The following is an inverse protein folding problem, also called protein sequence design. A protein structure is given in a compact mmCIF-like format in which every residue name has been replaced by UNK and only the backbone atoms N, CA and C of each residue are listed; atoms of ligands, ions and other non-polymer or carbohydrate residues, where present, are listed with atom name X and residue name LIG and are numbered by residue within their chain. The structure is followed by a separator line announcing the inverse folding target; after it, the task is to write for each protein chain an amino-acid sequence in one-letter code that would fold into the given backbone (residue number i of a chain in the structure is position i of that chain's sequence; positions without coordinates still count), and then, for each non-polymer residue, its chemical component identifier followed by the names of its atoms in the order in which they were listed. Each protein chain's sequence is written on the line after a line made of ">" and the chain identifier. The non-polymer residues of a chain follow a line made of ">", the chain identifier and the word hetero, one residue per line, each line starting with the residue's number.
data_IF_504846086939
#
_entry.id   IF_504846086939
#
_cell.length_a   1.000
_cell.length_b   1.000
_cell.length_c   1.000
_cell.angle_alpha   90.00
_cell.angle_beta   90.00
_cell.angle_gamma   90.00
#
_symmetry.space_group_name_H-M   'P 1'
#
loop_
_entity.id
_entity.type
_entity.pdbx_description
1 polymer ?
#
# COMPACT_ATOMS: atom_id res chain seq x y z
N UNK A 1 27.96 -23.77 17.02
CA UNK A 1 26.33 -24.27 17.20
C UNK A 1 25.12 -24.36 18.37
N UNK A 2 25.59 -25.26 19.52
CA UNK A 2 24.92 -24.95 20.80
C UNK A 2 24.69 -23.95 21.46
N UNK A 3 25.58 -23.04 21.66
CA UNK A 3 25.89 -21.83 22.28
C UNK A 3 24.68 -21.01 21.43
N UNK A 4 24.36 -20.71 20.18
CA UNK A 4 23.22 -19.94 19.18
C UNK A 4 22.25 -20.47 19.14
N UNK A 5 21.64 -21.76 19.61
CA UNK A 5 20.57 -22.15 19.92
C UNK A 5 19.73 -21.93 20.80
N UNK A 6 20.79 -22.10 22.30
CA UNK A 6 20.20 -21.82 23.23
C UNK A 6 20.31 -20.02 23.51
N UNK A 7 21.01 -19.56 22.81
CA UNK A 7 20.57 -18.26 22.65
C UNK A 7 19.18 -17.36 21.74
N UNK A 8 18.79 -18.41 20.94
CA UNK A 8 18.24 -18.60 19.99
C UNK A 8 16.45 -19.17 20.94
N UNK A 9 16.61 -20.28 21.47
CA UNK A 9 15.88 -20.36 23.12
C UNK A 9 15.84 -19.71 23.56
N UNK A 10 16.55 -18.92 24.04
CA UNK A 10 16.56 -17.31 25.56
C UNK A 10 15.64 -16.74 24.52
N UNK A 11 15.09 -16.31 23.16
CA UNK A 11 15.05 -15.39 22.63
C UNK A 11 13.47 -15.40 22.17
N UNK A 12 13.56 -16.99 21.87
CA UNK A 12 11.66 -17.43 21.99
C UNK A 12 10.67 -16.29 21.90
N UNK A 13 10.49 -15.60 22.68
CA UNK A 13 9.06 -14.41 22.93
C UNK A 13 9.68 -13.28 22.47
N UNK A 14 10.83 -13.01 22.28
CA UNK A 14 11.46 -11.61 21.40
C UNK A 14 11.01 -11.79 19.67
N UNK A 15 11.41 -13.50 19.37
CA UNK A 15 11.64 -13.86 18.09
C UNK A 15 10.04 -13.92 17.56
N UNK A 16 9.10 -14.16 18.20
CA UNK A 16 7.80 -14.34 18.64
C UNK A 16 7.00 -13.30 18.10
N UNK A 17 7.70 -12.44 19.02
CA UNK A 17 7.55 -10.77 18.70
C UNK A 17 8.06 -10.30 17.88
N UNK A 18 8.67 -9.94 17.17
CA UNK A 18 9.32 -9.86 15.69
C UNK A 18 8.15 -10.91 14.79
N UNK A 19 8.22 -11.70 14.62
CA UNK A 19 6.63 -11.99 13.52
C UNK A 19 5.89 -11.84 13.51
N UNK A 20 5.40 -11.87 15.16
CA UNK A 20 3.94 -10.85 15.25
C UNK A 20 3.71 -9.91 14.93
N UNK A 21 5.29 -8.47 15.14
CA UNK A 21 5.15 -7.06 14.41
C UNK A 21 5.25 -7.57 13.11
N UNK A 22 5.77 -8.43 12.42
CA UNK A 22 6.45 -8.42 10.94
C UNK A 22 4.77 -8.67 10.05
N UNK A 23 4.22 -9.83 10.93
CA UNK A 23 3.04 -10.29 10.33
C UNK A 23 1.73 -8.77 10.22
N UNK A 24 1.63 -8.17 11.83
CA UNK A 24 0.91 -7.29 11.76
C UNK A 24 1.18 -6.22 10.59
N UNK A 25 2.39 -5.73 10.20
CA UNK A 25 2.92 -4.73 9.46
C UNK A 25 2.14 -4.95 7.79
N UNK A 26 2.50 -6.26 7.60
CA UNK A 26 1.33 -6.98 6.48
C UNK A 26 -0.08 -6.96 6.28
N UNK A 27 -0.84 -6.79 7.69
CA UNK A 27 -2.22 -6.87 8.25
C UNK A 27 -2.69 -5.36 7.90
N UNK A 28 -1.28 -3.90 8.26
CA UNK A 28 -1.38 -2.96 7.81
C UNK A 28 -1.63 -2.53 6.77
N UNK A 29 -0.65 -3.21 5.98
CA UNK A 29 -0.62 -2.48 4.20
C UNK A 29 -2.01 -3.29 3.85
N UNK A 30 -2.39 -4.31 4.03
CA UNK A 30 -3.94 -5.43 3.49
C UNK A 30 -4.72 -4.25 4.05
N UNK A 31 -4.90 -3.92 5.28
CA UNK A 31 -5.81 -2.66 5.29
C UNK A 31 -5.95 -1.42 4.83
N UNK A 32 -4.68 -1.06 4.74
CA UNK A 32 -4.44 0.00 4.32
C UNK A 32 -5.01 0.45 2.57
N UNK A 33 -4.71 -0.55 2.07
CA UNK A 33 -4.93 -1.34 0.24
C UNK A 33 -6.90 -1.41 0.42
N UNK A 34 -7.38 -1.83 1.28
CA UNK A 34 -9.16 -2.03 1.41
C UNK A 34 -9.48 -0.20 1.55
N UNK A 35 -8.81 0.84 2.04
CA UNK A 35 -9.37 1.84 2.30
C UNK A 35 -9.05 2.55 0.78
N UNK A 36 -8.13 2.84 0.56
CA UNK A 36 -7.23 2.86 -0.89
C UNK A 36 -8.69 2.04 -2.20
N UNK A 37 -8.93 0.94 -2.20
CA UNK A 37 -10.32 0.36 -2.85
C UNK A 37 -11.06 0.75 -2.89
N UNK A 38 -11.22 1.11 -1.98
CA UNK A 38 -12.91 2.22 -1.59
C UNK A 38 -12.97 3.35 -2.03
N UNK A 39 -11.29 4.03 -2.24
CA UNK A 39 -11.00 5.34 -3.05
C UNK A 39 -11.27 5.48 -4.13
N UNK A 40 -11.05 4.52 -5.27
CA UNK A 40 -11.06 4.22 -6.58
C UNK A 40 -11.80 3.43 -7.19
N UNK A 41 -12.52 2.60 -6.05
CA UNK A 41 -13.66 1.64 -6.29
C UNK A 41 -14.43 2.51 -7.73
N UNK A 42 -14.95 3.26 -8.10
CA UNK A 42 -15.59 3.77 -8.86
C UNK A 42 -15.17 3.75 -10.52
N UNK A 43 -14.01 3.92 -10.26
CA UNK A 43 -13.19 3.34 -11.54
C UNK A 43 -12.85 2.37 -11.92
N UNK A 44 -12.46 1.66 -10.95
CA UNK A 44 -11.35 0.16 -10.71
C UNK A 44 -12.58 -0.80 -11.37
N UNK A 45 -13.97 -0.66 -10.72
CA UNK A 45 -14.88 -1.65 -10.83
C UNK A 45 -15.45 -1.57 -12.10
N UNK A 46 -15.33 -0.73 -13.23
CA UNK A 46 -15.51 -0.69 -14.81
C UNK A 46 -14.08 -1.81 -15.13
N UNK A 47 -13.24 -2.18 -14.76
CA UNK A 47 -12.17 -3.01 -15.48
C UNK A 47 -12.05 -4.35 -14.73
N UNK A 48 -12.17 -4.15 -13.53
CA UNK A 48 -12.18 -5.65 -12.57
C UNK A 48 -13.69 -5.73 -11.72
N UNK A 49 -13.95 -7.27 -11.54
CA UNK A 49 -14.92 -7.33 -10.61
C UNK A 49 -15.07 -6.54 -9.62
N UNK A 50 -16.40 -6.70 -8.56
CA UNK A 50 -15.60 -5.99 -7.19
C UNK A 50 -14.96 -7.02 -6.44
N UNK A 51 -14.15 -6.68 -5.39
CA UNK A 51 -13.41 -6.92 -4.33
C UNK A 51 -14.37 -8.38 -3.70
N UNK A 52 -15.56 -8.14 -3.02
CA UNK A 52 -16.11 -9.47 -2.98
C UNK A 52 -16.27 -10.01 -3.84
N UNK A 53 -16.11 -10.54 -5.09
CA UNK A 53 -16.24 -11.60 -5.55
C UNK A 53 -14.66 -12.23 -5.49
N UNK A 54 -13.67 -11.61 -5.29
CA UNK A 54 -12.78 -12.11 -5.19
C UNK A 54 -12.01 -13.22 -4.28
N UNK A 55 -11.75 -14.34 -4.88
CA UNK A 55 -11.01 -15.58 -3.79
C UNK A 55 -9.83 -16.33 -4.64
N UNK A 56 -9.23 -16.47 -3.40
CA UNK A 56 -8.11 -17.30 -3.77
C UNK A 56 -6.64 -16.54 -2.97
N UNK A 57 -5.10 -17.49 -3.07
CA UNK A 57 -4.65 -17.25 -2.32
C UNK A 57 -3.28 -15.78 -2.88
N UNK A 58 -4.04 -15.42 -4.14
CA UNK A 58 -3.28 -13.96 -4.82
C UNK A 58 -3.89 -12.39 -4.18
N UNK A 59 -5.00 -13.00 -3.56
CA UNK A 59 -5.84 -11.83 -3.49
C UNK A 59 -4.65 -10.89 -2.44
N UNK A 60 -3.99 -11.42 -1.52
CA UNK A 60 -4.04 -10.65 -0.19
C UNK A 60 -2.18 -10.09 -0.69
N UNK A 61 -1.90 -10.83 -1.13
CA UNK A 61 -0.56 -10.23 -1.92
C UNK A 61 -0.84 -9.40 -2.57
N UNK A 62 -1.55 -9.02 -3.76
CA UNK A 62 -2.03 -7.80 -4.27
C UNK A 62 -2.32 -6.89 -3.80
N UNK A 63 -3.24 -7.21 -2.30
CA UNK A 63 -3.81 -5.88 -1.18
C UNK A 63 -2.38 -5.32 -0.89
N UNK A 64 -1.38 -6.00 -0.33
CA UNK A 64 0.05 -5.66 0.22
C UNK A 64 0.76 -4.73 -1.08
N UNK A 65 0.90 -5.49 -2.48
CA UNK A 65 1.37 -4.72 -3.45
C UNK A 65 1.05 -3.71 -3.57
N UNK A 66 0.10 -3.62 -3.67
CA UNK A 66 -0.80 -2.34 -3.65
C UNK A 66 -0.26 -1.07 -2.76
N UNK A 67 -0.58 -0.94 -1.60
CA UNK A 67 -0.04 0.15 -0.76
C UNK A 67 1.50 0.23 -0.80
N UNK A 68 2.36 -1.27 -1.21
CA UNK A 68 3.77 -1.13 -1.32
C UNK A 68 4.09 0.13 -2.34
N UNK A 69 3.30 -0.21 -3.27
CA UNK A 69 3.54 0.21 -4.76
C UNK A 69 3.06 1.59 -4.48
N UNK A 70 2.10 1.98 -3.68
CA UNK A 70 1.34 3.68 -3.72
C UNK A 70 2.07 4.34 -2.72
N UNK A 71 2.87 4.11 -1.64
CA UNK A 71 3.79 4.41 -0.92
C UNK A 71 4.58 5.43 -1.85
N UNK A 72 4.96 4.77 -2.69
CA UNK A 72 6.07 5.70 -3.66
C UNK A 72 5.32 6.64 -4.72
N UNK A 73 4.03 7.30 -4.33
CA UNK A 73 3.05 8.35 -4.86
C UNK A 73 3.54 9.59 -3.88
N UNK A 74 4.15 9.18 -2.47
CA UNK A 74 4.21 10.36 -1.50
C UNK A 74 5.93 11.39 -2.05
N UNK A 75 6.35 10.76 -2.33
CA UNK A 75 7.59 11.52 -2.75
C UNK A 75 7.32 12.46 -4.19
N UNK A 76 6.47 11.99 -4.86
CA UNK A 76 6.52 12.45 -6.07
C UNK A 76 5.04 13.48 -5.83
N UNK A 77 3.90 13.53 -4.90
CA UNK A 77 3.09 14.28 -4.39
C UNK A 77 3.92 15.30 -3.21
N UNK A 78 4.87 15.19 -2.65
CA UNK A 78 6.10 16.05 -2.16
C UNK A 78 7.11 16.75 -3.18
N UNK A 79 7.44 16.29 -3.91
CA UNK A 79 8.20 17.20 -4.96
C UNK A 79 7.32 18.40 -5.92
N UNK A 80 6.07 17.54 -6.14
CA UNK A 80 4.85 18.59 -6.90
C UNK A 80 4.98 19.59 -5.80
N UNK A 81 4.18 19.51 -4.60
CA UNK A 81 4.11 20.04 -3.59
C UNK A 81 5.25 21.31 -2.77
N UNK A 82 6.69 21.30 -3.34
CA UNK A 82 7.62 21.98 -3.43
C UNK A 82 7.84 22.71 -4.39
N UNK A 83 7.46 22.33 -5.25
CA UNK A 83 7.24 23.14 -6.61
C UNK A 83 6.53 23.94 -6.59
N UNK A 84 5.28 23.77 -6.44
CA UNK A 84 3.79 24.53 -6.15
C UNK A 84 4.29 25.59 -5.18
N UNK A 85 4.95 25.87 -4.17
CA UNK A 85 5.40 26.53 -2.82
C UNK A 85 6.24 27.27 -3.02
N UNK A 86 7.75 27.02 -4.22
CA UNK A 86 7.89 27.72 -4.87
C UNK A 86 7.46 28.89 -5.69
N UNK A 87 6.61 28.44 -6.76
CA UNK A 87 5.78 29.32 -7.45
C UNK A 87 4.77 30.22 -6.26
N UNK A 88 4.85 30.75 -5.25
CA UNK A 88 3.78 31.05 -4.37
C UNK A 88 2.50 30.35 -4.85
N UNK A 89 2.21 29.49 -5.02
CA UNK A 89 0.92 29.00 -4.91
C UNK A 89 -0.17 28.52 -3.90
N UNK A 90 -0.96 28.64 -3.89
CA UNK A 90 -2.27 28.75 -2.43
C UNK A 90 -2.13 27.58 -1.58
N UNK A 91 -2.27 27.37 -0.86
CA UNK A 91 -2.28 26.27 0.44
C UNK A 91 -3.39 25.51 -0.37
N UNK A 92 -5.01 26.38 -0.70
CA UNK A 92 -5.47 25.15 -1.75
C UNK A 92 -5.23 24.22 -2.75
N UNK A 93 -4.35 25.22 -3.52
CA UNK A 93 -4.11 24.21 -4.53
C UNK A 93 -3.10 23.26 -4.37
N UNK A 94 -1.83 23.87 -3.47
CA UNK A 94 -1.19 22.70 -2.91
C UNK A 94 -1.95 21.31 -2.53
N UNK A 95 -2.86 21.47 -1.73
CA UNK A 95 -3.62 20.38 -0.96
C UNK A 95 -4.00 19.44 -2.21
N UNK A 96 -5.14 20.20 -2.77
CA UNK A 96 -5.74 19.51 -3.85
C UNK A 96 -4.59 19.35 -4.63
N UNK A 97 -3.73 19.75 -5.23
CA UNK A 97 -2.15 18.97 -6.21
C UNK A 97 -1.97 17.75 -5.23
N UNK A 98 -1.58 17.59 -4.24
CA UNK A 98 -1.23 16.40 -3.60
C UNK A 98 -2.01 15.74 -3.37
N UNK A 99 -3.35 15.51 -2.96
CA UNK A 99 -4.24 14.63 -3.03
C UNK A 99 -4.72 14.33 -4.15
N UNK A 100 -4.61 14.77 -5.48
CA UNK A 100 -4.73 14.12 -7.03
C UNK A 100 -3.41 13.20 -7.03
N UNK A 101 -2.71 13.91 -6.81
CA UNK A 101 -1.43 12.57 -7.00
C UNK A 101 -1.18 11.82 -6.02
N UNK A 102 -1.75 11.62 -5.25
CA UNK A 102 -1.92 10.44 -4.29
C UNK A 102 -3.29 9.60 -4.94
N UNK A 103 -4.37 10.02 -4.92
CA UNK A 103 -5.36 9.25 -5.67
C UNK A 103 -5.42 8.58 -7.10
N UNK A 104 -4.50 9.40 -7.74
CA UNK A 104 -4.14 8.98 -9.20
C UNK A 104 -2.74 7.24 -8.62
N UNK A 105 -1.81 7.67 -7.65
CA UNK A 105 -1.04 7.03 -7.62
C UNK A 105 -1.65 5.82 -7.00
N UNK A 106 -2.97 5.90 -6.27
CA UNK A 106 -3.40 4.50 -5.89
C UNK A 106 -4.11 3.81 -7.16
N UNK A 107 -5.21 4.48 -7.87
CA UNK A 107 -5.57 4.23 -8.95
C UNK A 107 -4.48 3.72 -10.31
N UNK A 108 -3.25 4.03 -10.22
CA UNK A 108 -2.22 3.47 -11.19
C UNK A 108 -1.52 2.05 -10.17
N UNK A 109 -1.43 2.14 -9.10
CA UNK A 109 -1.16 0.66 -8.05
C UNK A 109 -1.58 -0.70 -8.29
N UNK A 110 -3.71 0.27 -7.81
CA UNK A 110 -3.89 -1.05 -8.09
C UNK A 110 -4.14 -1.81 -9.64
N UNK A 111 -3.87 -0.71 -10.76
CA UNK A 111 -4.09 -1.41 -11.83
C UNK A 111 -2.83 -1.96 -12.14
N UNK A 112 -1.90 -1.70 -11.90
CA UNK A 112 -0.06 -1.98 -11.99
C UNK A 112 -0.54 -3.09 -11.42
N UNK A 113 -0.64 -3.71 -10.12
CA UNK A 113 -0.58 -4.57 -9.15
C UNK A 113 -1.77 -5.86 -9.66
N UNK A 114 -3.02 -5.65 -9.93
CA UNK A 114 -4.02 -6.38 -11.03
C UNK A 114 -3.19 -7.08 -12.03
N UNK A 115 -3.14 -5.71 -12.75
CA UNK A 115 -2.77 -6.50 -14.52
C UNK A 115 -1.98 -7.51 -14.04
N UNK A 116 -0.38 -7.55 -13.39
CA UNK A 116 -0.03 -8.14 -13.23
C UNK A 116 0.50 -9.52 -12.38
N UNK A 117 -1.30 -9.85 -11.31
CA UNK A 117 -1.65 -10.78 -10.98
C UNK A 117 -2.74 -11.62 -11.04
N UNK A 118 -3.92 -10.67 -12.16
CA UNK A 118 -5.32 -11.25 -11.76
C UNK A 118 -5.37 -12.95 -12.91
N UNK A 119 -5.67 -13.52 -12.03
CA UNK A 119 -5.84 -14.54 -12.52
C UNK A 119 -6.85 -15.14 -13.74
N UNK A 120 -7.65 -13.91 -14.09
CA UNK A 120 -8.56 -14.19 -15.08
C UNK A 120 -9.94 -14.62 -15.05
#
# INVERSE_FOLDING_TARGET
>A
MKALLAGLWAMKASLFGFFAAFAASFLSFGYVSLVLYALVSPVLTQLYPPLESWRGPWVWPVLVGVAILWSFSFPIAGVVDLRLAATQASKRTRWLSYLAILWLGALASWLVVLGLNWPG
#
